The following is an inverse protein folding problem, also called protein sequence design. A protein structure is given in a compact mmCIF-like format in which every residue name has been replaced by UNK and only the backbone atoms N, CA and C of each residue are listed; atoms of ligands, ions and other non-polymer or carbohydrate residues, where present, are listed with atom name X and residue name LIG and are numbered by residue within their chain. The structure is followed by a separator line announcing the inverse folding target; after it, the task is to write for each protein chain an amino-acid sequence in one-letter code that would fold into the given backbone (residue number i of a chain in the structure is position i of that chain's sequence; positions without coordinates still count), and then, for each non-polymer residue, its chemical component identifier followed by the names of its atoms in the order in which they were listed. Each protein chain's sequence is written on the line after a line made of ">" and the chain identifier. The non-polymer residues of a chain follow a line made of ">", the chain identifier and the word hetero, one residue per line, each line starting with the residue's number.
data_IF_481666076632
#
_entry.id   IF_481666076632
#
_cell.length_a   1.000
_cell.length_b   1.000
_cell.length_c   1.000
_cell.angle_alpha   90.00
_cell.angle_beta   90.00
_cell.angle_gamma   90.00
#
_symmetry.space_group_name_H-M   'P 1'
#
loop_
_entity.id
_entity.type
_entity.pdbx_description
1 polymer ?
#
# COMPACT_ATOMS: atom_id res chain seq x y z
N UNK A 1 -5.87 -17.87 18.77
CA UNK A 1 -7.00 -17.74 17.77
C UNK A 1 -7.20 -16.65 18.11
N UNK A 2 -7.85 -16.30 19.16
CA UNK A 2 -8.45 -15.24 19.70
C UNK A 2 -7.93 -14.01 19.57
N UNK A 3 -6.48 -13.68 19.63
CA UNK A 3 -5.55 -12.87 19.76
C UNK A 3 -5.36 -12.25 17.87
N UNK A 4 -5.39 -13.24 17.25
CA UNK A 4 -5.94 -12.38 15.79
C UNK A 4 -7.06 -11.44 15.92
N UNK A 5 -8.83 -12.13 16.08
CA UNK A 5 -9.69 -11.82 15.78
C UNK A 5 -9.36 -10.72 17.09
N UNK A 6 -8.79 -10.31 18.31
CA UNK A 6 -8.74 -8.91 19.22
C UNK A 6 -7.86 -7.78 17.52
N UNK A 7 -6.62 -7.94 17.58
CA UNK A 7 -6.43 -7.23 16.65
C UNK A 7 -7.21 -6.97 15.31
N UNK A 8 -7.74 -7.59 14.72
CA UNK A 8 -8.31 -7.24 13.42
C UNK A 8 -9.70 -6.82 13.24
N UNK A 9 -10.23 -6.98 14.79
CA UNK A 9 -11.57 -6.40 14.55
C UNK A 9 -11.28 -5.10 15.12
N UNK A 10 -10.30 -4.55 16.15
CA UNK A 10 -9.62 -3.00 16.41
C UNK A 10 -9.69 -2.41 14.89
N UNK A 11 -9.28 -2.97 13.98
CA UNK A 11 -9.31 -2.31 12.59
C UNK A 11 -10.57 -2.10 11.97
N UNK A 12 -11.56 -2.94 11.88
CA UNK A 12 -12.68 -3.09 11.82
C UNK A 12 -14.14 -2.16 12.49
N UNK A 13 -13.37 -2.01 13.70
CA UNK A 13 -14.45 -1.26 14.32
C UNK A 13 -13.86 0.14 14.10
N UNK A 14 -12.50 0.54 13.71
CA UNK A 14 -12.17 1.95 13.59
C UNK A 14 -13.42 2.17 12.13
N UNK A 15 -12.79 1.47 11.16
CA UNK A 15 -13.57 1.49 9.86
C UNK A 15 -14.84 1.64 10.20
N UNK A 16 -15.85 0.99 11.03
CA UNK A 16 -17.41 1.04 10.99
C UNK A 16 -17.44 2.64 11.31
N UNK A 17 -17.01 2.99 12.53
CA UNK A 17 -17.14 4.36 13.30
C UNK A 17 -16.84 5.07 12.20
N UNK A 18 -16.06 5.23 11.05
CA UNK A 18 -15.81 6.29 10.25
C UNK A 18 -16.84 6.31 9.27
N UNK A 19 -17.12 4.66 8.81
CA UNK A 19 -18.04 4.81 7.84
C UNK A 19 -19.86 5.37 8.69
N UNK A 20 -20.08 4.84 9.85
CA UNK A 20 -21.19 5.41 10.55
C UNK A 20 -21.17 6.92 11.24
N UNK A 21 -19.89 7.82 10.51
CA UNK A 21 -19.92 8.72 10.87
C UNK A 21 -19.89 9.80 10.11
N UNK A 22 -19.53 9.62 8.75
CA UNK A 22 -20.24 9.88 7.49
C UNK A 22 -21.33 9.69 7.14
N UNK A 23 -21.72 8.19 7.67
CA UNK A 23 -23.24 8.60 7.11
C UNK A 23 -24.25 9.28 8.18
N UNK A 24 -24.04 9.52 9.10
CA UNK A 24 -25.12 10.00 10.20
C UNK A 24 -24.64 11.77 9.87
N UNK A 25 -24.14 12.20 9.25
CA UNK A 25 -23.92 13.53 8.66
C UNK A 25 -22.99 14.07 9.74
N UNK A 26 -22.49 13.54 10.63
CA UNK A 26 -21.43 14.03 12.06
C UNK A 26 -20.62 14.81 10.92
N UNK A 27 -20.01 14.19 9.88
CA UNK A 27 -18.27 14.51 9.38
C UNK A 27 -19.17 14.71 7.71
N UNK A 28 -18.82 15.89 7.00
CA UNK A 28 -19.52 16.31 5.80
C UNK A 28 -18.26 15.12 4.63
N UNK A 29 -18.78 15.09 3.67
CA UNK A 29 -18.25 14.14 2.76
C UNK A 29 -17.08 14.80 2.15
N UNK A 30 -17.32 16.01 1.86
CA UNK A 30 -16.44 16.82 1.37
C UNK A 30 -15.09 16.69 2.57
N UNK A 31 -15.48 16.98 3.40
CA UNK A 31 -14.21 16.91 4.23
C UNK A 31 -13.44 15.64 5.19
N UNK A 32 -14.21 14.51 4.50
CA UNK A 32 -13.54 12.80 4.53
C UNK A 32 -12.92 12.98 2.48
N UNK A 33 -13.00 14.25 2.62
CA UNK A 33 -12.12 13.31 0.92
C UNK A 33 -10.66 14.45 1.28
N UNK A 34 -10.78 15.49 2.43
CA UNK A 34 -9.59 16.23 2.50
C UNK A 34 -8.61 15.05 3.55
N UNK A 35 -9.53 14.21 4.68
CA UNK A 35 -8.66 13.53 5.21
C UNK A 35 -7.89 12.37 4.08
N UNK A 36 -8.56 11.65 2.89
CA UNK A 36 -8.23 10.98 1.87
C UNK A 36 -6.96 11.66 1.57
N UNK A 37 -6.77 12.97 1.00
CA UNK A 37 -5.33 13.94 -0.11
C UNK A 37 -4.61 13.67 1.63
N UNK A 38 -4.70 13.78 3.24
CA UNK A 38 -4.25 14.35 3.91
C UNK A 38 -3.31 12.58 3.95
N UNK A 39 -3.87 11.43 3.92
CA UNK A 39 -3.21 10.16 4.09
C UNK A 39 -1.98 9.77 3.00
N UNK A 40 -2.75 9.89 1.73
CA UNK A 40 -1.94 9.70 0.66
C UNK A 40 -0.80 10.59 0.11
N UNK A 41 -0.83 11.90 0.36
CA UNK A 41 -0.05 12.82 0.23
C UNK A 41 0.81 12.59 1.24
N UNK A 42 0.93 12.87 2.66
CA UNK A 42 1.42 12.68 3.93
C UNK A 42 1.92 11.71 4.59
N UNK A 43 0.30 10.91 5.27
CA UNK A 43 0.65 10.00 5.85
C UNK A 43 1.18 8.68 5.49
N UNK A 44 1.01 7.97 4.23
CA UNK A 44 1.92 6.92 3.45
C UNK A 44 2.84 7.37 3.47
N UNK A 45 3.88 8.63 2.75
CA UNK A 45 5.44 8.77 2.89
C UNK A 45 5.97 8.90 4.08
N UNK A 46 5.45 9.53 5.73
CA UNK A 46 5.52 9.65 6.40
C UNK A 46 5.69 8.02 6.88
N UNK A 47 4.83 7.10 6.90
CA UNK A 47 4.79 5.78 7.25
C UNK A 47 6.13 5.10 6.35
N UNK A 48 6.51 5.29 5.22
CA UNK A 48 7.35 4.41 4.65
C UNK A 48 8.80 5.19 5.02
N UNK A 49 9.17 6.40 5.16
CA UNK A 49 10.31 6.64 5.79
C UNK A 49 10.26 5.84 7.14
N UNK A 50 8.91 5.93 8.03
CA UNK A 50 9.24 5.43 9.80
C UNK A 50 9.58 4.17 9.73
N UNK A 51 9.10 3.28 8.61
CA UNK A 51 9.12 1.85 8.29
C UNK A 51 10.61 1.83 8.30
N UNK A 52 10.93 3.05 7.40
CA UNK A 52 12.99 2.78 6.93
C UNK A 52 13.28 2.88 8.40
N UNK A 53 13.21 4.01 8.79
CA UNK A 53 14.25 4.58 10.20
C UNK A 53 14.13 3.39 11.34
N UNK A 54 13.04 2.74 11.61
CA UNK A 54 12.21 1.79 12.96
C UNK A 54 13.19 0.37 12.33
N UNK A 55 13.79 0.21 11.08
CA UNK A 55 14.38 -1.27 11.10
C UNK A 55 15.71 -0.62 10.96
N UNK A 56 16.86 -0.50 11.53
CA UNK A 56 18.17 -0.75 10.91
C UNK A 56 18.25 -2.20 11.15
N UNK A 57 19.51 -2.04 10.04
CA UNK A 57 20.30 -3.83 9.53
C UNK A 57 20.84 -4.41 10.24
N UNK A 58 20.53 -4.60 11.83
CA UNK A 58 21.62 -4.69 12.91
C UNK A 58 21.23 -6.00 13.57
N UNK A 59 20.21 -6.88 13.04
CA UNK A 59 19.81 -8.40 13.80
C UNK A 59 19.35 -9.60 12.53
N UNK A 60 20.57 -10.52 12.14
CA UNK A 60 20.02 -11.92 11.78
C UNK A 60 18.97 -11.13 10.30
N UNK A 61 19.13 -10.74 9.62
CA UNK A 61 18.38 -10.76 8.32
C UNK A 61 18.67 -11.90 6.94
N UNK A 62 18.81 -13.32 7.03
CA UNK A 62 19.73 -14.14 5.92
C UNK A 62 19.42 -13.01 4.71
N UNK A 63 20.42 -12.74 4.03
CA UNK A 63 20.36 -11.83 2.90
C UNK A 63 19.65 -12.89 1.73
N UNK A 64 20.09 -14.24 1.92
CA UNK A 64 19.20 -15.29 1.16
C UNK A 64 17.92 -15.51 0.73
N UNK A 65 17.35 -14.87 1.84
CA UNK A 65 15.86 -14.83 2.62
C UNK A 65 15.26 -13.79 2.10
N UNK A 66 16.02 -12.98 2.52
CA UNK A 66 15.24 -11.14 1.87
C UNK A 66 15.62 -11.50 0.55
N UNK A 67 16.35 -11.55 -0.62
CA UNK A 67 16.57 -12.07 -1.87
C UNK A 67 15.74 -12.95 -2.38
N UNK A 68 15.21 -14.24 -1.66
CA UNK A 68 14.02 -15.01 -1.96
C UNK A 68 12.60 -14.48 -1.67
N UNK A 69 12.73 -13.59 -0.82
CA UNK A 69 11.29 -13.08 -0.47
C UNK A 69 10.67 -11.63 -1.76
N UNK A 70 12.24 -11.39 -2.18
CA UNK A 70 11.99 -10.02 -2.79
C UNK A 70 11.89 -10.33 -3.88
N UNK A 71 11.98 -11.40 -5.16
CA UNK A 71 12.77 -11.77 -5.84
C UNK A 71 11.20 -12.13 -6.36
N UNK A 72 10.36 -13.40 -5.21
CA UNK A 72 8.87 -13.56 -5.58
C UNK A 72 8.26 -12.54 -5.71
N UNK A 73 7.81 -11.59 -4.83
CA UNK A 73 6.99 -10.54 -4.65
C UNK A 73 7.43 -9.74 -6.04
N UNK A 74 8.50 -9.17 -6.56
CA UNK A 74 8.66 -8.44 -7.37
C UNK A 74 8.14 -9.17 -8.70
N UNK A 75 8.21 -10.96 -9.02
CA UNK A 75 7.78 -11.61 -9.69
C UNK A 75 6.70 -10.92 -9.90
N UNK A 76 5.85 -11.24 -8.73
CA UNK A 76 4.34 -11.35 -8.58
C UNK A 76 3.80 -10.27 -8.59
N UNK A 77 4.36 -9.29 -8.83
CA UNK A 77 4.33 -7.38 -9.10
C UNK A 77 3.97 -7.78 -10.61
N UNK A 78 5.26 -7.98 -11.20
CA UNK A 78 5.59 -8.05 -12.37
C UNK A 78 3.86 -8.67 -13.61
N UNK A 79 4.36 -10.01 -12.95
CA UNK A 79 3.19 -10.66 -13.14
C UNK A 79 1.81 -10.22 -13.14
N UNK A 80 1.23 -9.65 -12.30
CA UNK A 80 -0.01 -9.01 -12.01
C UNK A 80 -0.30 -7.55 -12.74
N UNK A 81 1.00 -7.05 -13.17
CA UNK A 81 0.86 -5.46 -13.68
C UNK A 81 0.27 -6.25 -15.06
N UNK A 82 1.50 -6.75 -15.69
CA UNK A 82 1.57 -7.25 -17.54
C UNK A 82 0.50 -8.38 -17.16
N UNK A 83 -0.69 -8.67 -16.51
CA UNK A 83 -1.52 -9.43 -16.70
C UNK A 83 -2.79 -8.67 -17.07
N UNK A 84 -2.92 -7.42 -15.83
CA UNK A 84 -4.00 -6.63 -15.89
C UNK A 84 -3.81 -5.39 -17.03
N UNK A 85 -2.67 -5.37 -17.65
CA UNK A 85 -2.68 -4.45 -18.47
C UNK A 85 -2.50 -5.02 -20.33
N UNK A 86 -2.00 -5.92 -20.23
CA UNK A 86 -1.65 -6.84 -21.71
C UNK A 86 -3.15 -7.77 -21.84
N UNK A 87 -3.89 -8.38 -20.51
CA UNK A 87 -5.07 -9.73 -20.85
C UNK A 87 -5.95 -8.90 -20.88
N UNK A 88 -6.06 -7.92 -19.68
CA UNK A 88 -7.68 -7.33 -19.19
C UNK A 88 -7.45 -5.82 -19.67
N UNK A 89 -6.31 -5.35 -20.52
CA UNK A 89 -6.31 -3.85 -21.13
C UNK A 89 -6.79 -2.75 -20.20
N UNK A 90 -6.44 -3.16 -19.02
CA UNK A 90 -6.53 -2.05 -18.05
C UNK A 90 -5.45 -0.99 -18.20
N UNK A 91 -5.58 0.21 -17.79
CA UNK A 91 -4.91 1.69 -17.97
C UNK A 91 -3.48 0.96 -16.29
N UNK A 92 -2.53 1.60 -16.47
CA UNK A 92 -2.05 1.40 -16.06
C UNK A 92 -1.58 1.68 -14.22
N UNK A 93 -2.40 2.62 -13.82
CA UNK A 93 -2.78 2.88 -12.85
C UNK A 93 -3.72 2.37 -12.19
N UNK A 94 -5.22 1.55 -12.95
CA UNK A 94 -5.61 1.00 -12.46
C UNK A 94 -4.89 -0.35 -12.38
N UNK A 95 -4.41 -1.18 -13.24
CA UNK A 95 -3.74 -2.21 -13.25
C UNK A 95 -2.23 -2.37 -11.59
N UNK A 96 -2.23 -0.88 -11.31
CA UNK A 96 -1.10 -1.05 -10.22
C UNK A 96 -1.67 -0.65 -8.83
N UNK A 97 -2.79 -0.23 -8.88
CA UNK A 97 -3.88 0.04 -7.50
C UNK A 97 -4.40 -1.71 -8.09
N UNK A 98 -4.84 -2.65 -8.51
CA UNK A 98 -4.94 -3.53 -8.30
C UNK A 98 -4.40 -4.60 -8.20
N UNK A 99 -3.39 -4.52 -8.07
CA UNK A 99 -1.70 -5.50 -8.13
C UNK A 99 -1.64 -5.31 -6.66
N UNK A 100 -1.22 -3.88 -6.39
CA UNK A 100 -1.40 -3.31 -4.92
C UNK A 100 -1.89 -4.36 -3.86
N UNK A 101 -3.49 -4.72 -4.46
CA UNK A 101 -4.34 -5.54 -3.61
C UNK A 101 -4.00 -7.26 -3.31
N UNK A 102 -2.83 -7.81 -4.50
CA UNK A 102 -2.89 -8.59 -4.33
C UNK A 102 -0.84 -9.57 -3.92
N UNK A 103 -0.37 -8.23 -3.76
CA UNK A 103 0.96 -8.04 -3.75
C UNK A 103 1.54 -7.53 -2.00
N UNK A 104 0.86 -6.41 -2.12
CA UNK A 104 0.51 -6.00 -0.76
C UNK A 104 -0.25 -6.64 -0.26
N UNK A 105 0.08 -7.51 0.82
CA UNK A 105 0.03 -8.44 2.13
C UNK A 105 -0.02 -7.57 3.10
N UNK A 106 -1.38 -7.97 4.07
CA UNK A 106 -1.88 -7.70 5.48
C UNK A 106 -0.58 -8.77 6.58
N UNK A 107 0.80 -7.91 6.21
CA UNK A 107 1.87 -9.46 6.66
C UNK A 107 1.86 -8.90 8.22
N UNK A 108 1.47 -7.71 8.62
CA UNK A 108 1.92 -7.10 9.88
C UNK A 108 0.96 -7.17 11.06
N UNK A 109 -0.54 -7.23 10.32
CA UNK A 109 -1.52 -7.30 11.35
C UNK A 109 -2.17 -8.80 11.20
N UNK A 110 -1.98 -9.24 10.04
CA UNK A 110 -2.78 -10.86 9.87
C UNK A 110 -1.42 -11.76 10.15
N UNK A 111 -0.76 -11.24 9.26
CA UNK A 111 0.51 -12.92 8.73
C UNK A 111 1.02 -12.74 9.96
N UNK A 112 1.63 -11.82 10.88
CA UNK A 112 2.15 -11.74 12.34
C UNK A 112 1.64 -13.07 13.25
N UNK A 113 0.73 -12.77 13.91
CA UNK A 113 -0.53 -13.29 14.86
C UNK A 113 -0.49 -14.63 14.21
N UNK A 114 -0.31 -14.98 13.42
CA UNK A 114 -0.75 -16.83 12.79
C UNK A 114 1.05 -17.12 12.52
N UNK A 115 1.71 -16.23 11.82
CA UNK A 115 3.45 -16.84 11.93
C UNK A 115 3.56 -16.92 13.30
N UNK A 116 3.68 -16.13 14.57
CA UNK A 116 3.61 -16.38 15.93
C UNK A 116 3.55 -17.64 16.15
N UNK A 117 1.93 -18.04 15.92
CA UNK A 117 1.25 -19.51 16.42
C UNK A 117 2.40 -20.16 16.29
N UNK A 118 2.84 -20.17 14.56
CA UNK A 118 3.29 -21.64 14.07
C UNK A 118 4.31 -21.51 14.66
N UNK A 119 5.30 -20.26 14.45
CA UNK A 119 7.00 -20.57 14.38
C UNK A 119 7.41 -19.99 15.67
N UNK A 120 6.67 -19.37 16.23
CA UNK A 120 7.31 -18.60 17.98
C UNK A 120 7.79 -17.64 17.55
N UNK A 121 9.23 -17.87 18.03
CA UNK A 121 9.73 -16.33 18.21
C UNK A 121 11.03 -15.99 16.92
N UNK A 122 10.74 -16.84 15.88
CA UNK A 122 11.60 -16.69 14.47
C UNK A 122 10.41 -16.04 13.54
N UNK A 123 9.21 -16.12 14.11
CA UNK A 123 8.33 -14.85 13.09
C UNK A 123 8.25 -13.94 13.38
N UNK A 124 9.19 -13.48 14.25
CA UNK A 124 9.22 -11.55 14.64
C UNK A 124 10.54 -11.70 13.54
N UNK A 125 11.54 -12.22 13.45
CA UNK A 125 12.37 -11.79 12.71
C UNK A 125 12.01 -11.80 11.30
N UNK A 126 11.22 -12.82 10.98
CA UNK A 126 10.85 -13.22 9.31
C UNK A 126 9.86 -11.51 9.04
N UNK A 127 9.01 -11.44 10.25
CA UNK A 127 8.39 -10.27 10.13
C UNK A 127 8.93 -9.06 9.36
N UNK A 128 10.38 -8.71 9.88
CA UNK A 128 11.19 -8.03 9.68
C UNK A 128 11.22 -7.67 7.98
N UNK A 129 12.12 -8.69 7.60
CA UNK A 129 12.37 -8.93 5.99
C UNK A 129 11.03 -8.70 5.79
N UNK A 130 9.69 -9.50 5.69
CA UNK A 130 8.53 -9.05 4.80
C UNK A 130 8.13 -7.63 4.87
N UNK A 131 8.22 -7.26 6.12
CA UNK A 131 7.08 -5.45 5.74
C UNK A 131 8.43 -4.53 5.66
N UNK A 132 10.02 -5.24 5.65
CA UNK A 132 10.96 -4.21 5.15
C UNK A 132 10.50 -4.53 3.36
N UNK A 133 10.33 -5.68 2.35
CA UNK A 133 10.37 -5.44 1.00
C UNK A 133 9.49 -4.98 0.63
N UNK A 134 8.34 -5.54 1.40
CA UNK A 134 7.18 -4.66 0.80
C UNK A 134 6.66 -2.58 1.14
N UNK A 135 7.69 -2.42 2.19
CA UNK A 135 7.95 -0.77 2.32
C UNK A 135 8.61 -0.46 1.64
N UNK A 136 9.93 -0.87 1.23
CA UNK A 136 10.91 -0.28 0.90
C UNK A 136 10.92 -0.58 -1.21
N UNK A 137 10.02 -1.73 -1.37
CA UNK A 137 9.98 -2.37 -2.96
C UNK A 137 9.17 -2.22 -3.51
N UNK A 138 8.10 -2.65 -2.52
CA UNK A 138 6.70 -3.24 -3.41
C UNK A 138 6.35 -2.00 -3.48
N UNK A 139 5.71 -1.26 -1.89
CA UNK A 139 5.19 -0.13 -2.36
C UNK A 139 5.61 1.22 -3.02
N UNK A 140 6.35 1.68 -2.87
CA UNK A 140 7.08 2.92 -3.97
C UNK A 140 7.26 2.31 -5.17
N UNK A 141 7.47 1.45 -5.65
CA UNK A 141 7.17 0.76 -7.06
C UNK A 141 5.77 0.96 -7.53
N UNK A 142 4.85 0.59 -6.33
CA UNK A 142 3.46 0.34 -7.43
C UNK A 142 2.49 1.75 -6.59
N UNK A 143 3.47 2.63 -6.02
CA UNK A 143 2.96 4.00 -5.93
C UNK A 143 3.32 4.81 -7.19
N UNK A 144 4.42 4.71 -7.30
CA UNK A 144 5.05 5.22 -8.59
C UNK A 144 4.48 4.87 -10.19
N UNK A 145 4.17 3.53 -10.19
CA UNK A 145 2.95 2.92 -11.26
C UNK A 145 2.10 3.66 -11.38
N UNK A 146 1.83 3.81 -10.04
CA UNK A 146 0.34 3.93 -10.24
C UNK A 146 0.35 5.95 -10.32
N UNK A 147 1.11 6.69 -9.97
CA UNK A 147 1.01 7.99 -10.21
C UNK A 147 1.24 7.97 -11.76
N UNK A 148 2.55 8.06 -12.45
CA UNK A 148 2.32 7.24 -13.63
C UNK A 148 1.45 7.73 -14.75
N UNK A 149 0.88 6.41 -14.02
CA UNK A 149 -0.44 5.87 -14.62
C UNK A 149 -1.41 6.98 -15.17
N UNK A 150 -1.86 7.82 -13.84
CA UNK A 150 -2.33 8.98 -13.21
C UNK A 150 -2.38 9.98 -14.83
N UNK A 151 -1.21 10.30 -14.85
CA UNK A 151 -0.78 11.38 -15.13
C UNK A 151 -0.83 11.30 -17.45
N UNK A 152 -1.57 10.62 -17.70
CA UNK A 152 -1.89 10.16 -18.88
C UNK A 152 -3.29 10.49 -18.97
N UNK A 153 -3.84 10.89 -17.88
CA UNK A 153 -5.28 11.46 -18.18
C UNK A 153 -5.94 12.68 -17.65
N UNK A 154 -5.23 13.16 -16.66
CA UNK A 154 -6.04 14.79 -16.50
C UNK A 154 -5.22 16.05 -16.53
N UNK A 155 -3.80 15.85 -16.31
CA UNK A 155 -3.06 17.22 -16.53
C UNK A 155 -2.53 18.31 -17.71
N UNK A 156 -2.15 16.95 -18.84
CA UNK A 156 -1.69 17.73 -20.04
C UNK A 156 -3.24 18.53 -21.02
N UNK A 157 -4.35 18.10 -20.98
CA UNK A 157 -5.62 18.87 -21.48
C UNK A 157 -5.97 19.84 -20.74
N UNK A 158 -6.18 19.33 -19.30
CA UNK A 158 -6.27 21.21 -18.48
C UNK A 158 -5.34 22.32 -18.36
N UNK A 159 -4.11 21.75 -18.55
CA UNK A 159 -2.93 22.93 -18.98
C UNK A 159 -2.78 23.49 -20.29
N UNK A 160 -2.85 22.72 -21.26
CA UNK A 160 -3.18 23.36 -22.79
C UNK A 160 -4.75 24.24 -22.75
N UNK A 161 -5.98 23.67 -22.13
CA UNK A 161 -6.58 24.58 -22.12
C UNK A 161 -6.91 25.76 -21.25
N UNK A 162 -5.91 26.15 -19.98
CA UNK A 162 -5.79 26.47 -18.80
C UNK A 162 -4.70 27.69 -19.66
N UNK A 163 -4.02 27.60 -21.13
CA UNK A 163 -3.20 28.33 -21.59
C UNK A 163 -3.78 28.92 -22.48
N UNK A 164 -4.92 28.17 -23.03
CA UNK A 164 -5.81 28.90 -24.29
C UNK A 164 -6.53 29.93 -23.74
N UNK A 165 -7.11 29.93 -22.57
CA UNK A 165 -8.22 30.42 -22.05
C UNK A 165 -7.47 31.61 -21.32
N UNK A 166 -6.25 31.95 -21.04
CA UNK A 166 -5.40 32.93 -20.87
C UNK A 166 -4.39 33.88 -21.90
N UNK A 167 -4.86 33.13 -23.08
CA UNK A 167 -4.18 33.66 -24.67
C UNK A 167 -5.10 34.15 -25.09
N UNK A 168 -6.66 34.03 -25.03
CA UNK A 168 -7.62 34.76 -25.52
C UNK A 168 -8.67 35.72 -24.33
#
# INVERSE_FOLDING_TARGET
>A
MLTVLSITSAIFIIITIGFITVRRGVLAASSARGLGVFVVDYALPALLFKALAQHPMGQVISIDFFMAYALGSVSLLVLGVLFRCVIQRRGVQEAAILTMGITVSNSAFMGFPIAQQIFGETARANLAVYVSVENLVMLPVLITLAEVGNQSHARGILIVQTIIKRLL
#
